data_IF_902822193411
#
_entry.id   IF_902822193411
#
_cell.length_a   1.000
_cell.length_b   1.000
_cell.length_c   1.000
_cell.angle_alpha   90.00
_cell.angle_beta   90.00
_cell.angle_gamma   90.00
#
_symmetry.space_group_name_H-M   'P 1'
#
loop_
_entity.id
_entity.type
_entity.pdbx_description
1 polymer ?
#
# COMPACT_ATOMS: atom_id res chain seq x y z
N UNK A 1 39.39 -72.95 50.09
CA UNK A 1 38.89 -72.42 51.60
C UNK A 1 37.95 -71.05 51.15
N UNK A 2 37.07 -70.60 51.14
CA UNK A 2 35.92 -70.83 51.78
C UNK A 2 35.92 -69.95 53.28
N UNK A 3 34.64 -68.92 53.64
CA UNK A 3 33.85 -67.96 54.56
C UNK A 3 33.95 -66.55 53.74
N UNK A 4 32.54 -65.83 53.82
CA UNK A 4 31.86 -65.50 54.52
C UNK A 4 32.17 -65.15 56.15
N UNK A 5 31.36 -63.74 56.32
CA UNK A 5 30.14 -63.05 56.91
C UNK A 5 30.61 -61.52 56.66
N UNK A 6 29.40 -60.85 56.75
CA UNK A 6 28.25 -60.08 56.22
C UNK A 6 27.56 -58.83 57.34
N UNK A 7 26.55 -58.18 56.57
CA UNK A 7 25.79 -57.37 57.06
C UNK A 7 26.35 -56.15 57.46
N UNK A 8 25.84 -54.35 57.53
CA UNK A 8 24.28 -54.48 57.53
C UNK A 8 23.76 -53.29 57.08
N UNK A 9 23.26 -53.50 55.84
CA UNK A 9 21.70 -52.53 55.92
C UNK A 9 21.67 -51.05 56.93
N UNK A 10 20.81 -49.89 55.86
CA UNK A 10 20.07 -48.96 55.73
C UNK A 10 20.52 -47.63 57.09
N UNK A 11 20.45 -46.29 56.05
CA UNK A 11 19.65 -45.42 56.64
C UNK A 11 19.54 -44.16 55.88
N UNK A 12 18.20 -43.84 56.20
CA UNK A 12 18.19 -43.21 54.89
C UNK A 12 17.84 -41.65 55.40
N UNK A 13 18.00 -41.13 54.31
CA UNK A 13 17.99 -39.70 54.11
C UNK A 13 17.17 -39.13 53.27
N UNK A 14 16.32 -38.22 52.78
CA UNK A 14 15.42 -37.46 51.87
C UNK A 14 16.02 -36.91 50.77
N UNK A 15 15.66 -37.09 49.42
CA UNK A 15 16.33 -36.55 48.59
C UNK A 15 15.98 -35.14 47.93
N UNK A 16 17.47 -34.25 47.78
CA UNK A 16 17.24 -32.75 47.67
C UNK A 16 17.15 -32.73 45.64
N UNK A 17 15.92 -32.04 45.70
CA UNK A 17 15.83 -32.32 44.52
C UNK A 17 16.99 -31.32 43.06
N UNK A 18 17.06 -31.30 42.47
CA UNK A 18 17.92 -30.72 41.59
C UNK A 18 17.66 -29.34 41.23
N UNK A 19 18.31 -28.27 41.61
CA UNK A 19 17.89 -26.86 41.07
C UNK A 19 17.73 -27.08 39.90
N UNK A 20 16.75 -26.48 39.41
CA UNK A 20 16.43 -25.82 37.86
C UNK A 20 17.54 -25.29 37.22
N UNK A 21 18.40 -25.90 35.91
CA UNK A 21 19.11 -25.69 35.46
C UNK A 21 18.83 -24.92 34.26
N UNK A 22 18.23 -23.43 34.25
CA UNK A 22 17.84 -22.96 33.29
C UNK A 22 19.16 -22.17 32.44
N UNK A 23 20.03 -22.97 31.99
CA UNK A 23 20.71 -22.36 31.08
C UNK A 23 19.51 -21.88 29.76
N UNK A 24 20.20 -20.74 29.56
CA UNK A 24 19.46 -19.99 28.75
C UNK A 24 19.58 -20.53 27.37
N UNK A 25 18.67 -21.25 26.18
CA UNK A 25 18.61 -21.53 24.75
C UNK A 25 18.53 -20.25 24.26
N UNK A 26 19.29 -20.20 23.28
CA UNK A 26 19.45 -19.29 22.64
C UNK A 26 18.29 -19.42 21.31
N UNK A 27 17.55 -18.48 21.28
CA UNK A 27 15.82 -18.54 20.34
C UNK A 27 16.80 -18.14 19.35
N UNK A 28 17.08 -18.83 18.29
CA UNK A 28 17.37 -18.50 16.96
C UNK A 28 15.81 -18.46 15.94
N UNK A 29 15.73 -17.06 15.52
CA UNK A 29 14.32 -16.88 14.73
C UNK A 29 14.85 -17.01 13.71
N UNK A 30 14.78 -18.29 12.53
CA UNK A 30 15.21 -18.39 11.09
C UNK A 30 13.47 -17.15 10.67
N UNK A 31 14.51 -16.07 9.72
CA UNK A 31 13.89 -15.80 9.04
C UNK A 31 13.33 -16.63 7.50
N UNK A 32 11.92 -16.72 7.35
CA UNK A 32 11.68 -17.67 6.78
C UNK A 32 12.21 -17.09 5.04
N UNK A 33 11.78 -18.31 4.57
CA UNK A 33 12.03 -18.27 2.95
C UNK A 33 11.71 -16.89 1.97
N UNK A 34 12.60 -16.27 1.30
CA UNK A 34 12.02 -15.36 0.25
C UNK A 34 10.98 -15.95 -0.49
N UNK A 35 9.93 -16.12 0.13
CA UNK A 35 8.72 -16.97 -0.69
C UNK A 35 8.61 -15.71 -2.63
N UNK A 36 8.51 -16.41 -3.03
CA UNK A 36 8.78 -16.41 -4.46
C UNK A 36 7.16 -15.56 -4.74
N UNK A 37 7.26 -14.42 -5.67
CA UNK A 37 6.22 -13.48 -5.84
C UNK A 37 4.91 -13.68 -6.44
N UNK A 38 5.49 -14.98 -7.25
CA UNK A 38 4.76 -16.26 -8.22
C UNK A 38 3.48 -16.68 -7.39
N UNK A 39 3.64 -17.29 -5.93
CA UNK A 39 3.35 -18.44 -5.13
C UNK A 39 1.85 -17.33 -4.33
N UNK A 40 2.07 -16.47 -4.70
CA UNK A 40 0.86 -15.45 -4.48
C UNK A 40 -0.06 -15.02 -5.51
N UNK A 41 0.39 -15.44 -6.75
CA UNK A 41 -0.09 -14.64 -8.01
C UNK A 41 -1.42 -15.94 -8.34
N UNK A 42 -1.47 -17.22 -8.06
CA UNK A 42 -2.16 -18.02 -7.84
C UNK A 42 -4.05 -17.43 -7.05
N UNK A 43 -3.17 -16.63 -5.89
CA UNK A 43 -4.62 -16.06 -5.36
C UNK A 43 -4.92 -14.78 -5.95
N UNK A 44 -4.66 -14.16 -7.29
CA UNK A 44 -5.22 -12.83 -7.64
C UNK A 44 -5.09 -13.53 -9.58
N UNK A 45 -5.10 -14.82 -9.94
CA UNK A 45 -5.34 -15.44 -11.14
C UNK A 45 -6.67 -16.25 -11.02
N UNK A 46 -7.56 -16.26 -9.45
CA UNK A 46 -8.82 -16.86 -9.51
C UNK A 46 -9.25 -15.90 -9.17
N UNK A 47 -9.50 -14.69 -9.49
CA UNK A 47 -10.63 -13.13 -9.27
C UNK A 47 -11.72 -13.42 -9.91
N UNK A 48 -12.57 -14.14 -9.90
CA UNK A 48 -13.83 -14.37 -10.10
C UNK A 48 -14.35 -13.64 -9.39
N UNK A 49 -15.57 -12.16 -9.75
CA UNK A 49 -16.24 -11.69 -8.67
C UNK A 49 -16.40 -12.25 -7.71
N UNK A 50 -16.56 -12.74 -6.03
CA UNK A 50 -17.10 -13.49 -5.41
C UNK A 50 -19.20 -13.03 -4.93
N UNK A 51 -19.80 -13.94 -5.71
CA UNK A 51 -21.19 -13.66 -5.03
C UNK A 51 -21.58 -13.21 -3.46
N UNK A 52 -21.40 -11.97 -3.26
CA UNK A 52 -22.24 -11.78 -1.65
C UNK A 52 -23.88 -11.44 -1.52
N UNK A 53 -24.14 -12.48 -1.82
CA UNK A 53 -25.61 -12.63 -1.63
C UNK A 53 -26.58 -11.89 -2.84
N UNK A 54 -26.93 -10.51 -2.80
CA UNK A 54 -27.37 -9.69 -3.74
C UNK A 54 -26.36 -9.15 -4.74
N UNK A 55 -25.19 -9.33 -4.39
CA UNK A 55 -24.20 -8.16 -5.47
C UNK A 55 -23.15 -9.37 -5.68
N UNK A 56 -22.02 -8.84 -6.10
CA UNK A 56 -20.69 -8.85 -6.16
C UNK A 56 -19.66 -8.55 -5.80
N UNK A 57 -18.80 -8.84 -4.77
CA UNK A 57 -17.83 -7.96 -4.19
C UNK A 57 -16.79 -7.74 -5.29
N UNK A 58 -16.01 -6.67 -4.68
CA UNK A 58 -14.83 -5.97 -5.88
C UNK A 58 -13.67 -7.47 -5.83
N UNK A 59 -12.99 -7.18 -7.38
CA UNK A 59 -12.20 -8.33 -7.29
C UNK A 59 -10.64 -7.98 -6.20
N UNK A 60 -10.68 -6.79 -6.05
CA UNK A 60 -10.03 -6.24 -5.32
C UNK A 60 -10.00 -5.57 -3.96
N UNK A 61 -9.50 -5.63 -2.53
CA UNK A 61 -10.06 -4.83 -1.47
C UNK A 61 -9.98 -3.29 -2.01
N UNK A 62 -10.81 -2.63 -2.53
CA UNK A 62 -11.12 -1.08 -2.65
C UNK A 62 -10.38 0.18 -1.38
N UNK A 63 -10.48 -1.04 -0.07
CA UNK A 63 -10.13 -0.35 1.21
C UNK A 63 -8.25 -0.03 0.38
N UNK A 64 -7.34 -0.92 0.27
CA UNK A 64 -6.63 -1.22 -0.11
C UNK A 64 -6.02 -0.25 -1.47
N UNK A 65 -6.73 0.03 -2.04
CA UNK A 65 -6.45 0.77 -3.27
C UNK A 65 -6.29 2.18 -2.80
N UNK A 66 -7.69 2.46 -2.07
CA UNK A 66 -7.58 3.64 -1.50
C UNK A 66 -6.33 4.46 -0.35
N UNK A 67 -6.08 3.26 0.34
CA UNK A 67 -4.21 3.68 0.84
C UNK A 67 -3.62 3.61 -0.14
N UNK A 68 -3.77 2.57 -1.35
CA UNK A 68 -2.23 2.91 -1.70
C UNK A 68 -2.39 4.04 -2.52
N UNK A 69 -3.18 4.72 -3.30
CA UNK A 69 -3.47 6.15 -3.77
C UNK A 69 -2.39 7.27 -3.21
N UNK A 70 -2.31 7.00 -1.75
CA UNK A 70 -1.38 8.16 -1.17
C UNK A 70 -0.06 7.53 -0.43
N UNK A 71 0.43 6.06 -0.76
CA UNK A 71 1.46 6.01 0.13
C UNK A 71 3.16 6.40 -0.30
N UNK A 72 2.58 6.83 -1.76
CA UNK A 72 3.76 8.07 -2.69
C UNK A 72 3.57 8.54 -3.22
N UNK A 73 4.28 9.90 -3.60
CA UNK A 73 4.23 11.43 -3.65
C UNK A 73 4.22 10.78 -5.33
N UNK A 74 4.84 10.16 -6.21
CA UNK A 74 4.97 9.80 -7.44
C UNK A 74 3.97 9.85 -7.70
N UNK A 75 3.21 8.22 -7.20
CA UNK A 75 1.95 7.58 -7.60
C UNK A 75 0.52 8.42 -7.80
N UNK A 76 0.60 9.33 -6.27
CA UNK A 76 -0.67 10.36 -6.40
C UNK A 76 -0.11 11.11 -7.21
N UNK A 77 0.72 11.74 -7.84
CA UNK A 77 1.13 13.15 -8.13
C UNK A 77 0.36 12.69 -9.79
N UNK A 78 1.09 11.69 -10.46
CA UNK A 78 0.29 11.12 -11.57
C UNK A 78 -0.86 11.14 -11.81
N UNK A 79 -1.40 10.39 -11.34
CA UNK A 79 -3.14 10.46 -10.78
C UNK A 79 -3.61 11.97 -10.82
N UNK A 80 -2.98 12.76 -9.93
CA UNK A 80 -3.43 14.04 -9.94
C UNK A 80 -3.30 14.99 -11.52
N UNK A 81 -2.16 14.63 -11.59
CA UNK A 81 -1.69 15.46 -13.49
C UNK A 81 -2.54 15.30 -14.23
N UNK A 82 -3.00 14.02 -14.94
CA UNK A 82 -4.06 13.44 -14.94
C UNK A 82 -5.68 13.82 -15.34
N UNK A 83 -5.81 13.92 -13.82
CA UNK A 83 -7.08 14.41 -13.18
C UNK A 83 -6.99 16.17 -13.52
N UNK A 84 -6.39 16.16 -13.40
CA UNK A 84 -6.07 18.10 -13.38
C UNK A 84 -6.40 18.52 -14.57
N UNK A 85 -5.88 18.11 -15.92
CA UNK A 85 -5.70 18.11 -17.36
C UNK A 85 -7.02 17.86 -17.78
N UNK A 86 -7.63 16.64 -17.27
CA UNK A 86 -9.00 16.19 -17.38
C UNK A 86 -9.71 17.26 -17.30
N UNK A 87 -10.00 17.84 -16.08
CA UNK A 87 -11.06 18.81 -15.14
C UNK A 87 -10.44 20.27 -16.16
N UNK A 88 -9.49 20.85 -16.22
CA UNK A 88 -8.89 21.93 -16.99
C UNK A 88 -9.69 22.39 -18.62
N UNK A 89 -9.50 20.43 -19.30
CA UNK A 89 -10.21 20.40 -20.49
C UNK A 89 -11.76 20.68 -20.79
N UNK A 90 -12.25 20.32 -19.23
CA UNK A 90 -13.87 19.81 -19.45
C UNK A 90 -14.09 20.95 -19.52
N UNK A 91 -15.80 21.20 -20.25
CA UNK A 91 -16.45 21.93 -20.29
C UNK A 91 -17.86 22.09 -19.46
N UNK A 92 -18.09 22.69 -18.52
CA UNK A 92 -19.01 22.07 -17.11
C UNK A 92 -20.26 22.76 -17.63
N UNK A 93 -21.81 21.51 -17.26
CA UNK A 93 -22.85 21.37 -17.67
C UNK A 93 -23.27 21.93 -16.53
N UNK A 94 -24.87 22.47 -17.07
CA UNK A 94 -25.68 22.62 -15.35
C UNK A 94 -26.03 21.53 -14.74
N UNK A 95 -26.32 19.89 -15.73
CA UNK A 95 -26.42 18.59 -14.88
C UNK A 95 -24.99 17.97 -14.59
N UNK A 96 -24.10 18.58 -14.50
CA UNK A 96 -22.53 17.97 -14.65
C UNK A 96 -21.85 18.86 -14.15
N UNK A 97 -21.50 19.54 -13.05
CA UNK A 97 -20.75 20.64 -12.73
C UNK A 97 -19.16 20.12 -12.24
N UNK A 98 -18.36 21.01 -12.85
CA UNK A 98 -16.98 20.46 -12.72
C UNK A 98 -16.37 19.82 -11.41
N UNK A 99 -16.86 20.26 -10.39
CA UNK A 99 -16.61 19.10 -9.34
C UNK A 99 -16.94 17.98 -8.99
N UNK A 100 -18.49 17.92 -9.53
CA UNK A 100 -18.65 16.46 -9.90
C UNK A 100 -17.75 15.65 -10.88
N UNK A 101 -17.59 16.20 -11.82
CA UNK A 101 -16.38 15.71 -12.54
C UNK A 101 -15.35 15.53 -11.98
N UNK A 102 -15.04 16.14 -11.61
CA UNK A 102 -13.47 16.04 -10.73
C UNK A 102 -13.47 14.58 -9.88
N UNK A 103 -15.01 14.23 -9.24
CA UNK A 103 -14.81 13.47 -8.59
C UNK A 103 -14.80 12.10 -9.34
N UNK A 104 -16.01 12.06 -10.05
CA UNK A 104 -15.97 11.19 -10.56
C UNK A 104 -14.60 10.48 -11.60
N UNK A 105 -13.85 11.19 -12.16
CA UNK A 105 -12.34 11.11 -13.16
C UNK A 105 -11.31 10.98 -11.64
N UNK A 106 -11.43 11.05 -10.80
CA UNK A 106 -10.76 10.74 -9.37
C UNK A 106 -11.05 9.20 -9.54
N UNK A 107 -12.19 8.75 -8.84
CA UNK A 107 -12.78 7.65 -8.83
C UNK A 107 -12.45 6.80 -9.61
N UNK A 108 -12.62 6.73 -10.84
CA UNK A 108 -12.24 5.98 -12.20
C UNK A 108 -10.86 5.63 -12.32
N UNK A 109 -9.87 6.81 -11.99
CA UNK A 109 -8.63 6.46 -11.96
C UNK A 109 -7.60 6.09 -10.93
N UNK A 110 -8.82 5.15 -9.07
CA UNK A 110 -7.93 5.32 -8.58
C UNK A 110 -8.56 3.69 -8.38
N UNK A 111 -9.72 3.45 -8.93
CA UNK A 111 -10.42 2.12 -8.83
C UNK A 111 -10.59 1.49 -9.78
N UNK A 112 -10.19 1.81 -11.15
CA UNK A 112 -10.65 1.74 -12.35
C UNK A 112 -12.18 1.69 -12.44
N UNK A 113 -12.89 2.13 -12.15
CA UNK A 113 -14.17 2.37 -11.44
C UNK A 113 -14.79 3.40 -11.19
N UNK A 114 -15.78 4.30 -12.16
CA UNK A 114 -16.87 5.13 -11.40
C UNK A 114 -18.66 4.92 -11.76
N UNK A 115 -18.30 5.63 -10.80
CA UNK A 115 -20.36 5.47 -11.03
C UNK A 115 -21.44 6.70 -10.98
N UNK A 116 -21.99 6.96 -11.64
CA UNK A 116 -22.67 8.18 -11.61
C UNK A 116 -24.15 7.88 -11.84
N UNK A 117 -24.85 8.56 -10.84
CA UNK A 117 -26.55 8.98 -10.27
C UNK A 117 -26.99 9.70 -11.21
N UNK A 118 -27.71 9.34 -12.32
CA UNK A 118 -28.63 10.63 -12.80
C UNK A 118 -30.26 10.39 -12.03
N UNK A 119 -30.33 11.69 -11.29
CA UNK A 119 -30.97 11.83 -10.84
C UNK A 119 -32.45 12.36 -11.39
N UNK A 120 -33.45 11.76 -11.33
CA UNK A 120 -34.78 11.72 -12.35
C UNK A 120 -35.63 12.96 -10.99
N UNK A 121 -36.43 13.77 -11.91
CA UNK A 121 -37.74 14.23 -11.64
C UNK A 121 -38.99 13.23 -11.16
N UNK A 122 -40.32 13.77 -10.75
CA UNK A 122 -41.06 13.25 -10.49
C UNK A 122 -41.79 13.24 -12.16
N UNK A 123 -41.30 14.29 -13.21
CA UNK A 123 -41.38 13.75 -14.34
C UNK A 123 -40.98 12.88 -15.35
N UNK A 124 -39.65 12.17 -14.85
CA UNK A 124 -38.82 11.75 -15.67
C UNK A 124 -37.23 12.04 -16.08
N UNK A 125 -37.23 13.64 -16.06
CA UNK A 125 -36.52 14.36 -16.40
C UNK A 125 -34.93 14.51 -15.49
N UNK A 126 -34.23 14.45 -15.82
CA UNK A 126 -32.35 14.60 -15.24
C UNK A 126 -32.61 15.75 -14.99
N UNK A 127 -32.43 16.18 -13.53
CA UNK A 127 -31.90 16.75 -12.51
C UNK A 127 -30.60 16.73 -12.07
N UNK A 128 -29.58 16.04 -12.40
CA UNK A 128 -27.99 16.09 -12.32
C UNK A 128 -27.61 14.81 -11.93
N UNK A 129 -26.33 14.67 -12.66
CA UNK A 129 -25.66 13.78 -12.54
C UNK A 129 -24.86 13.65 -11.48
N UNK A 130 -24.76 12.60 -9.91
CA UNK A 130 -24.25 12.73 -9.05
C UNK A 130 -23.82 11.69 -8.84
N UNK A 131 -21.85 11.29 -8.56
CA UNK A 131 -20.76 10.99 -8.77
C UNK A 131 -20.99 10.27 -7.46
N UNK A 132 -21.46 8.96 -7.36
CA UNK A 132 -20.98 7.92 -6.11
C UNK A 132 -19.92 7.18 -6.04
N UNK A 133 -19.34 7.29 -4.67
CA UNK A 133 -18.26 6.85 -4.12
C UNK A 133 -17.62 5.63 -4.46
N UNK A 134 -16.47 5.41 -5.66
CA UNK A 134 -16.46 4.02 -6.15
C UNK A 134 -16.33 2.95 -5.25
N UNK A 135 -15.47 3.17 -4.34
CA UNK A 135 -14.85 2.27 -2.75
C UNK A 135 -16.11 1.84 -2.60
N UNK A 136 -17.23 2.33 -2.54
CA UNK A 136 -18.38 2.03 -1.51
C UNK A 136 -19.75 1.06 -2.42
N UNK A 137 -19.42 1.26 -4.06
CA UNK A 137 -20.39 0.76 -4.69
C UNK A 137 -20.24 -0.92 -4.88
N UNK A 138 -21.49 -1.71 -5.42
CA UNK A 138 -21.49 -3.06 -5.52
C UNK A 138 -22.19 -2.82 -6.40
N UNK A 139 -22.27 -3.92 -7.58
CA UNK A 139 -22.70 -4.40 -8.52
C UNK A 139 -23.26 -5.44 -8.54
N UNK A 140 -24.94 -5.46 -8.85
CA UNK A 140 -25.86 -6.30 -8.29
C UNK A 140 -25.60 -8.00 -9.31
N UNK A 141 -26.01 -9.02 -8.90
CA UNK A 141 -25.68 -10.39 -9.26
C UNK A 141 -26.76 -10.12 -11.06
N UNK A 142 -27.86 -8.77 -10.89
CA UNK A 142 -28.29 -8.50 -12.38
C UNK A 142 -27.78 -7.96 -13.72
N UNK A 143 -26.73 -7.69 -12.26
CA UNK A 143 -25.23 -6.73 -13.55
C UNK A 143 -26.06 -5.43 -14.18
N UNK A 144 -27.13 -4.71 -13.66
CA UNK A 144 -27.80 -3.53 -13.98
C UNK A 144 -28.21 -2.62 -12.76
N UNK A 145 -28.52 -3.54 -11.24
CA UNK A 145 -28.63 -2.92 -10.01
C UNK A 145 -27.88 -2.48 -9.28
N UNK A 146 -27.24 -1.47 -8.31
CA UNK A 146 -26.08 -1.32 -7.65
C UNK A 146 -26.52 -1.02 -6.20
N UNK A 147 -25.75 -1.17 -5.98
CA UNK A 147 -25.46 -0.62 -4.08
C UNK A 147 -24.39 -0.05 -3.55
N UNK A 148 -24.86 0.98 -2.50
CA UNK A 148 -24.45 1.20 -1.94
C UNK A 148 -24.00 0.55 -0.50
N UNK A 149 -22.56 0.28 -0.07
CA UNK A 149 -22.20 -0.09 1.18
C UNK A 149 -21.40 0.47 2.27
N UNK A 150 -21.65 0.75 2.95
CA UNK A 150 -20.55 1.72 3.74
C UNK A 150 -20.63 0.76 5.22
N UNK A 151 -19.87 0.08 5.52
CA UNK A 151 -20.34 -0.68 6.56
C UNK A 151 -21.22 -1.28 7.51
N UNK A 152 -21.36 -0.53 8.70
CA UNK A 152 -22.06 -0.31 9.69
C UNK A 152 -23.75 0.04 9.37
N UNK A 153 -23.97 0.97 8.09
CA UNK A 153 -24.94 1.37 7.93
C UNK A 153 -25.69 0.64 6.62
N UNK A 154 -26.91 0.69 7.15
CA UNK A 154 -28.33 0.29 5.76
C UNK A 154 -27.85 0.53 4.75
N UNK A 155 -27.35 -0.62 3.45
CA UNK A 155 -27.80 -0.52 2.33
C UNK A 155 -28.45 0.11 1.62
N UNK A 156 -27.82 1.17 0.69
CA UNK A 156 -28.84 2.01 -0.47
C UNK A 156 -28.91 0.95 -1.38
N UNK A 157 -29.89 1.00 -2.03
CA UNK A 157 -30.22 0.05 -2.94
C UNK A 157 -30.33 1.29 -4.03
N UNK A 158 -29.84 1.28 -5.49
CA UNK A 158 -30.27 2.51 -6.38
C UNK A 158 -31.30 1.81 -7.42
N UNK A 159 -31.56 2.99 -7.95
CA UNK A 159 -33.11 2.71 -9.07
C UNK A 159 -32.91 1.74 -9.98
N UNK A 160 -32.95 0.91 -10.74
CA UNK A 160 -32.31 0.37 -11.76
C UNK A 160 -32.48 1.65 -12.76
N UNK A 161 -31.22 1.22 -13.76
CA UNK A 161 -31.07 1.89 -14.99
C UNK A 161 -30.71 3.27 -14.49
N UNK A 162 -30.94 3.71 -13.36
CA UNK A 162 -30.23 5.35 -13.00
C UNK A 162 -28.75 5.58 -12.53
N UNK A 163 -28.23 4.61 -12.73
CA UNK A 163 -26.73 4.36 -12.38
C UNK A 163 -25.72 4.00 -13.87
N UNK A 164 -24.60 4.97 -14.24
CA UNK A 164 -23.98 4.79 -14.78
C UNK A 164 -22.73 4.25 -14.25
N UNK A 165 -21.95 3.12 -15.06
CA UNK A 165 -20.94 2.58 -14.66
C UNK A 165 -19.68 2.51 -15.63
N UNK A 166 -18.52 3.76 -15.33
CA UNK A 166 -17.39 3.78 -16.34
C UNK A 166 -16.39 2.39 -15.77
N UNK A 167 -16.22 1.52 -16.63
CA UNK A 167 -15.39 0.77 -15.62
C UNK A 167 -14.06 0.55 -16.61
N UNK A 168 -12.53 0.05 -16.40
CA UNK A 168 -11.98 -0.20 -17.34
C UNK A 168 -12.04 -1.78 -17.69
N UNK A 169 -11.21 -1.89 -19.21
CA UNK A 169 -11.56 -3.27 -19.50
C UNK A 169 -10.98 -4.04 -18.39
N UNK A 170 -11.06 -5.41 -18.00
CA UNK A 170 -10.07 -6.15 -17.50
C UNK A 170 -10.12 -7.55 -18.19
N UNK A 171 -8.79 -8.22 -18.15
CA UNK A 171 -8.93 -9.53 -18.89
C UNK A 171 -9.67 -10.71 -18.15
N UNK A 172 -9.60 -10.13 -16.39
CA UNK A 172 -10.15 -11.83 -15.80
C UNK A 172 -11.79 -12.30 -15.57
N UNK A 173 -12.35 -10.97 -15.77
CA UNK A 173 -14.17 -10.43 -15.49
C UNK A 173 -14.58 -9.40 -15.78
N UNK A 174 -15.82 -9.74 -16.15
CA UNK A 174 -16.66 -8.53 -16.86
C UNK A 174 -17.34 -7.24 -15.78
N UNK A 175 -17.20 -7.64 -14.48
CA UNK A 175 -17.77 -7.20 -13.45
C UNK A 175 -17.73 -5.73 -13.53
N UNK A 176 -16.49 -5.64 -13.12
CA UNK A 176 -15.74 -4.46 -12.45
C UNK A 176 -14.68 -4.14 -13.15
N UNK A 177 -14.21 -3.11 -13.92
CA UNK A 177 -12.77 -3.06 -13.98
C UNK A 177 -11.24 -2.68 -12.78
N UNK A 178 -10.06 -2.71 -13.64
CA UNK A 178 -9.07 -2.37 -12.68
C UNK A 178 -8.22 -1.79 -13.19
N UNK A 179 -7.09 -0.58 -12.55
CA UNK A 179 -6.68 0.08 -12.85
C UNK A 179 -5.15 -0.28 -13.42
N UNK A 180 -4.82 0.30 -14.42
CA UNK A 180 -3.65 -0.06 -15.34
C UNK A 180 -2.21 -0.03 -14.26
N UNK A 181 -2.22 0.23 -12.92
CA UNK A 181 -1.06 0.32 -12.16
C UNK A 181 -0.82 -0.51 -11.44
N UNK A 182 -2.12 -1.47 -11.20
CA UNK A 182 -2.05 -2.66 -10.55
C UNK A 182 -0.41 -3.00 -10.22
N UNK A 183 0.21 -3.61 -11.61
CA UNK A 183 1.36 -3.74 -11.67
C UNK A 183 2.86 -3.25 -11.10
N UNK A 184 2.19 -2.05 -10.81
CA UNK A 184 3.57 -0.92 -9.84
C UNK A 184 2.65 -0.75 -8.18
N UNK A 185 2.46 -1.70 -7.95
CA UNK A 185 1.73 -1.83 -6.61
C UNK A 185 2.74 -2.25 -5.44
N UNK A 186 3.36 -3.27 -5.57
CA UNK A 186 4.78 -4.00 -5.03
C UNK A 186 5.97 -2.58 -5.07
N UNK A 187 6.12 -2.06 -5.90
CA UNK A 187 7.19 -1.05 -6.04
C UNK A 187 6.60 0.26 -5.84
N UNK A 188 5.78 0.50 -5.69
CA UNK A 188 4.80 1.73 -4.16
C UNK A 188 5.01 1.23 -3.19
N UNK A 189 4.30 0.21 -3.08
CA UNK A 189 4.75 0.06 -1.24
C UNK A 189 6.01 -0.57 -0.48
N UNK A 190 6.84 -0.82 -1.31
CA UNK A 190 8.42 -0.91 -1.31
C UNK A 190 8.88 0.76 -1.22
N UNK A 191 8.54 1.62 -2.05
CA UNK A 191 8.89 2.86 -2.01
C UNK A 191 8.56 3.44 -0.74
N UNK A 192 7.29 3.35 -0.22
CA UNK A 192 6.16 3.79 0.85
C UNK A 192 7.68 3.20 1.88
N UNK A 193 7.86 2.29 1.88
CA UNK A 193 8.38 1.35 3.35
C UNK A 193 9.74 1.80 3.41
N UNK A 194 10.47 1.95 2.41
CA UNK A 194 11.72 2.33 2.43
C UNK A 194 11.81 4.20 2.88
N UNK A 195 10.80 5.05 2.58
CA UNK A 195 10.63 6.42 3.03
C UNK A 195 10.34 6.01 4.78
N UNK A 196 9.31 5.19 5.21
CA UNK A 196 8.82 4.75 6.87
C UNK A 196 9.62 4.49 7.61
N UNK A 197 10.49 3.55 6.97
CA UNK A 197 12.09 2.92 7.73
C UNK A 197 12.87 4.16 7.66
N UNK A 198 13.21 5.13 6.69
CA UNK A 198 14.13 6.76 6.90
C UNK A 198 13.49 7.14 8.08
N UNK A 199 12.67 7.45 7.87
CA UNK A 199 11.53 8.30 8.94
C UNK A 199 11.79 7.64 10.33
N UNK A 200 11.61 6.72 10.80
CA UNK A 200 11.79 5.63 11.65
C UNK A 200 13.21 5.78 12.43
N UNK A 201 14.05 5.76 11.25
CA UNK A 201 15.63 5.51 11.62
C UNK A 201 16.16 7.21 12.28
N UNK A 202 15.39 8.15 11.80
CA UNK A 202 15.94 9.23 12.18
C UNK A 202 15.20 9.92 13.40
N UNK A 203 13.92 9.29 14.00
CA UNK A 203 13.07 9.26 15.06
C UNK A 203 13.76 8.56 16.02
N UNK A 204 14.79 8.01 15.64
CA UNK A 204 15.47 6.73 16.86
C UNK A 204 17.01 7.15 16.56
N UNK A 205 17.07 8.62 16.95
CA UNK A 205 18.42 8.68 16.90
C UNK A 205 19.35 8.63 15.11
N UNK A 206 19.22 7.93 14.77
CA UNK A 206 19.79 7.50 13.48
C UNK A 206 20.31 6.52 13.69
N UNK A 207 19.61 5.45 14.48
CA UNK A 207 19.93 3.92 15.21
C UNK A 207 18.82 3.24 14.45
N UNK A 208 19.20 2.06 13.56
CA UNK A 208 18.47 0.60 13.40
C UNK A 208 18.40 -0.23 14.29
N UNK A 209 18.68 0.40 15.80
CA UNK A 209 18.71 -0.72 16.82
C UNK A 209 20.48 -1.50 16.77
N UNK A 210 20.34 -2.11 18.05
CA UNK A 210 21.92 -2.90 18.53
C UNK A 210 21.37 -4.37 18.90
N UNK A 211 22.73 -4.93 18.92
CA UNK A 211 22.52 -6.12 20.08
C UNK A 211 23.17 -5.62 21.06
N UNK A 212 22.67 -5.87 22.38
CA UNK A 212 23.66 -5.52 23.78
C UNK A 212 23.92 -7.03 24.29
N UNK A 213 25.28 -7.31 23.87
CA UNK A 213 25.82 -8.47 24.11
C UNK A 213 26.65 -8.55 25.32
N UNK A 214 27.14 -9.33 26.59
CA UNK A 214 26.95 -9.12 27.78
C UNK A 214 27.78 -10.47 28.36
N UNK A 215 28.93 -10.71 28.36
CA UNK A 215 29.91 -12.15 29.00
C UNK A 215 30.27 -11.55 30.26
N UNK A 216 30.63 -10.79 30.91
CA UNK A 216 30.70 -10.58 32.30
C UNK A 216 29.47 -11.30 33.29
N UNK A 217 30.06 -12.38 34.45
CA UNK A 217 29.49 -12.66 35.05
C UNK A 217 28.49 -11.46 35.79
N UNK A 218 27.24 -11.10 35.21
CA UNK A 218 26.66 -10.64 36.47
C UNK A 218 26.46 -11.03 37.86
N UNK A 219 27.21 -10.30 38.65
CA UNK A 219 27.15 -10.51 40.82
C UNK A 219 25.63 -10.88 41.62
N UNK A 220 24.59 -10.10 40.29
CA UNK A 220 23.05 -10.19 40.64
C UNK A 220 22.08 -10.74 39.47
N UNK A 221 21.34 -11.61 39.50
CA UNK A 221 20.30 -11.82 39.02
C UNK A 221 19.65 -10.68 38.59
N UNK A 222 19.14 -9.54 39.17
CA UNK A 222 18.04 -8.54 39.52
C UNK A 222 19.09 -7.59 38.67
N UNK A 223 20.55 -7.90 38.49
CA UNK A 223 21.02 -6.21 37.88
C UNK A 223 20.72 -7.20 36.56
N UNK A 224 20.90 -8.06 36.00
CA UNK A 224 20.16 -8.54 34.51
C UNK A 224 18.97 -8.22 33.90
N UNK A 225 18.11 -8.54 35.01
CA UNK A 225 16.40 -8.26 34.83
C UNK A 225 16.13 -7.09 34.66
N UNK A 226 16.73 -5.92 35.47
CA UNK A 226 16.70 -4.22 35.82
C UNK A 226 17.40 -3.73 34.53
N UNK A 227 18.37 -4.43 33.80
CA UNK A 227 18.91 -3.60 32.65
C UNK A 227 18.43 -3.96 31.29
N UNK A 228 17.49 -5.55 31.43
CA UNK A 228 16.74 -6.04 30.43
C UNK A 228 15.15 -5.15 30.14
N UNK A 229 14.52 -4.63 31.90
CA UNK A 229 14.02 -3.77 31.46
C UNK A 229 13.76 -2.57 31.44
N UNK A 230 14.91 -1.81 31.24
CA UNK A 230 15.65 -0.37 30.96
C UNK A 230 15.93 -1.00 29.33
N UNK A 231 16.62 -1.64 28.57
CA UNK A 231 16.61 -2.05 27.42
C UNK A 231 14.91 -1.97 27.02
N UNK A 232 13.72 -2.72 27.40
CA UNK A 232 12.67 -2.94 27.04
C UNK A 232 11.51 -0.97 27.07
N UNK A 233 11.88 -0.52 27.81
CA UNK A 233 11.44 0.50 27.91
C UNK A 233 12.28 1.83 27.44
N UNK A 234 13.32 1.36 27.29
CA UNK A 234 14.19 2.60 26.12
C UNK A 234 13.82 2.16 25.07
N UNK A 235 12.50 1.73 24.46
CA UNK A 235 11.99 1.61 23.11
C UNK A 235 12.20 3.36 22.97
N UNK A 236 12.93 4.01 22.01
CA UNK A 236 12.27 5.20 21.06
C UNK A 236 11.32 4.94 20.31
N UNK A 237 10.99 5.86 19.75
CA UNK A 237 9.48 5.85 19.07
C UNK A 237 9.72 5.46 17.59
N UNK A 238 9.40 4.37 17.50
CA UNK A 238 9.98 4.41 15.88
C UNK A 238 10.25 2.72 15.61
N UNK A 239 9.62 1.87 16.15
CA UNK A 239 9.72 -0.01 15.64
C UNK A 239 10.56 -0.40 15.83
N UNK A 240 12.09 -0.13 15.71
CA UNK A 240 13.35 -0.76 16.15
C UNK A 240 13.24 -1.68 17.72
N UNK A 241 13.92 -2.85 17.60
CA UNK A 241 13.75 -3.85 18.21
C UNK A 241 15.43 -4.26 18.93
N UNK A 242 15.86 -3.55 19.76
CA UNK A 242 16.99 -4.39 20.33
C UNK A 242 17.00 -5.22 21.04
N UNK A 243 18.19 -6.02 20.87
CA UNK A 243 18.46 -7.44 21.09
C UNK A 243 18.95 -7.71 23.06
N UNK A 244 18.89 -8.10 23.47
CA UNK A 244 19.75 -8.22 24.80
C UNK A 244 20.33 -9.47 25.15
N UNK A 245 21.62 -10.22 24.33
CA UNK A 245 21.98 -11.68 24.54
C UNK A 245 22.72 -11.54 25.61
N UNK A 246 22.81 -12.46 26.79
CA UNK A 246 24.00 -12.52 28.00
C UNK A 246 24.31 -14.40 27.93
N UNK A 247 25.86 -13.66 27.66
CA UNK A 247 26.26 -15.27 27.98
C UNK A 247 27.72 -14.91 29.12
N UNK A 248 27.14 -15.52 30.25
CA UNK A 248 28.58 -15.90 31.27
C UNK A 248 29.54 -16.50 31.13
N UNK A 249 31.04 -15.89 30.78
CA UNK A 249 31.71 -16.19 30.42
C UNK A 249 32.72 -16.49 29.44
N UNK A 250 31.95 -15.89 28.31
CA UNK A 250 32.23 -15.33 27.07
C UNK A 250 33.82 -15.08 26.98
N UNK A 251 33.96 -14.65 25.58
CA UNK A 251 35.94 -14.64 25.46
C UNK A 251 35.76 -12.53 24.89
N UNK A 252 36.32 -11.87 25.35
CA UNK A 252 36.58 -10.46 25.13
C UNK A 252 35.22 -9.34 25.63
N UNK A 253 35.62 -8.12 25.84
CA UNK A 253 34.95 -7.21 26.08
C UNK A 253 33.79 -7.82 26.66
N UNK A 254 33.42 -7.12 28.46
CA UNK A 254 32.62 -7.49 29.44
C UNK A 254 30.65 -7.14 29.17
N UNK A 255 31.22 -5.71 28.53
CA UNK A 255 29.61 -5.54 27.50
C UNK A 255 30.11 -4.98 26.26
N UNK A 256 29.33 -5.23 25.17
CA UNK A 256 29.35 -4.90 23.88
C UNK A 256 28.65 -4.48 23.02
N UNK A 257 28.55 -3.28 22.49
CA UNK A 257 27.21 -2.64 21.72
C UNK A 257 27.39 -3.10 20.22
N UNK A 258 26.72 -4.48 20.05
CA UNK A 258 26.85 -4.61 18.38
C UNK A 258 25.75 -3.87 17.38
N UNK A 259 26.59 -2.78 17.04
CA UNK A 259 25.08 -2.19 15.96
C UNK A 259 24.77 -3.25 14.83
N UNK A 260 23.36 -3.17 14.41
CA UNK A 260 23.12 -4.02 13.31
C UNK A 260 23.30 -3.37 11.68
N UNK A 261 23.96 -3.63 11.67
CA UNK A 261 25.22 -3.06 10.42
C UNK A 261 24.36 -1.87 9.64
N UNK A 262 24.94 -0.39 9.52
CA UNK A 262 24.40 0.29 9.25
C UNK A 262 24.60 0.85 8.07
N UNK A 263 26.04 0.71 7.60
CA UNK A 263 26.91 1.14 6.59
C UNK A 263 26.41 0.43 5.18
N UNK A 264 25.44 -1.04 4.99
CA UNK A 264 25.37 -1.27 3.92
C UNK A 264 24.47 -0.45 3.29
N UNK A 265 23.76 -0.20 3.93
CA UNK A 265 21.85 0.04 3.60
C UNK A 265 21.53 1.28 2.85
N UNK A 266 22.38 2.40 3.37
CA UNK A 266 22.19 3.39 2.55
C UNK A 266 22.32 4.09 1.34
N UNK A 267 23.12 3.18 0.38
CA UNK A 267 23.20 2.97 -1.23
C UNK A 267 21.82 2.10 -1.61
N UNK A 268 21.71 1.22 -0.65
CA UNK A 268 20.31 0.59 -1.00
C UNK A 268 18.92 0.90 -1.12
N UNK A 269 18.99 1.75 0.02
CA UNK A 269 17.37 3.02 -0.09
C UNK A 269 17.52 3.58 -0.94
N UNK A 270 18.45 4.16 -1.56
CA UNK A 270 18.33 5.38 -2.49
C UNK A 270 18.08 4.62 -4.02
N UNK A 271 19.13 3.67 -4.11
CA UNK A 271 18.59 2.51 -5.26
C UNK A 271 16.93 1.85 -5.40
N UNK A 272 16.47 1.56 -4.05
CA UNK A 272 15.00 0.80 -3.55
C UNK A 272 14.14 2.40 -4.69
N UNK A 273 14.80 3.53 -3.71
CA UNK A 273 13.44 4.63 -4.25
C UNK A 273 13.57 5.09 -5.52
N UNK A 274 15.02 4.84 -6.63
CA UNK A 274 15.01 5.00 -7.63
C UNK A 274 14.28 3.83 -8.33
N UNK A 275 14.42 2.92 -8.08
CA UNK A 275 13.77 1.83 -9.45
C UNK A 275 12.35 1.72 -9.09
N UNK A 276 12.35 1.90 -7.94
CA UNK A 276 10.59 2.14 -7.39
C UNK A 276 9.98 3.36 -8.50
N UNK A 277 10.24 4.35 -8.29
CA UNK A 277 10.00 5.48 -8.88
C UNK A 277 9.70 4.92 -10.02
N UNK A 278 10.50 4.98 -11.22
CA UNK A 278 10.77 3.98 -12.47
C UNK A 278 9.25 3.43 -12.65
N UNK A 279 9.99 2.47 -12.17
CA UNK A 279 8.53 1.03 -11.90
C UNK A 279 6.80 2.32 -11.98
N UNK A 280 6.64 3.13 -10.91
CA UNK A 280 5.87 4.07 -11.06
C UNK A 280 5.42 4.94 -12.05
N UNK A 281 6.70 5.42 -12.49
CA UNK A 281 6.26 6.36 -13.91
C UNK A 281 6.16 5.57 -15.40
N UNK A 282 6.62 4.29 -15.11
CA UNK A 282 6.31 3.40 -16.26
C UNK A 282 5.02 2.83 -16.14
N UNK A 283 4.32 2.86 -15.03
CA UNK A 283 2.93 2.23 -14.97
C UNK A 283 1.94 3.13 -15.37
N UNK A 284 2.20 4.69 -14.96
CA UNK A 284 1.59 5.75 -15.45
C UNK A 284 1.67 6.42 -16.38
N UNK A 285 2.63 5.97 -17.44
CA UNK A 285 3.06 7.12 -18.40
C UNK A 285 3.15 8.12 -17.91
N UNK A 286 3.15 8.93 -17.11
CA UNK A 286 3.35 10.23 -17.13
C UNK A 286 4.95 11.16 -17.52
N UNK A 287 5.34 11.89 -17.92
CA UNK A 287 6.25 12.88 -18.28
C UNK A 287 6.67 13.29 -16.94
N UNK A 288 7.93 12.81 -16.36
CA UNK A 288 8.44 12.82 -15.19
C UNK A 288 8.68 14.91 -14.76
N UNK A 289 8.07 15.74 -16.25
CA UNK A 289 8.28 16.67 -15.66
C UNK A 289 7.32 17.51 -15.47
N UNK A 290 6.13 16.84 -15.78
CA UNK A 290 4.84 17.06 -15.36
C UNK A 290 4.63 17.14 -13.90
N UNK A 291 4.93 16.10 -12.92
CA UNK A 291 5.16 15.22 -11.28
C UNK A 291 5.91 16.40 -10.87
N UNK A 292 6.19 17.41 -11.54
CA UNK A 292 8.00 18.27 -11.08
C UNK A 292 8.88 17.49 -10.53
N UNK A 293 9.58 16.40 -11.14
CA UNK A 293 10.54 15.25 -10.67
C UNK A 293 11.70 16.41 -11.16
N UNK A 294 12.88 16.79 -10.72
CA UNK A 294 14.23 17.71 -11.09
C UNK A 294 14.62 16.33 -11.20
N UNK A 295 15.62 16.37 -13.02
CA UNK A 295 16.49 15.56 -12.99
C UNK A 295 17.84 15.53 -12.36
N UNK A 296 18.39 14.39 -12.31
CA UNK A 296 19.84 14.14 -12.07
C UNK A 296 20.83 14.02 -12.70
N UNK A 297 20.57 14.40 -14.04
CA UNK A 297 21.56 14.16 -14.75
C UNK A 297 21.90 15.96 -15.77
N UNK A 298 22.95 15.97 -16.10
CA UNK A 298 23.08 17.47 -16.73
C UNK A 298 22.47 17.45 -17.67
N UNK A 299 21.99 16.71 -18.68
CA UNK A 299 20.99 17.05 -19.82
C UNK A 299 19.63 17.12 -19.78
N UNK A 300 19.19 17.44 -18.47
CA UNK A 300 17.61 17.48 -18.27
C UNK A 300 16.95 16.13 -18.80
N UNK A 301 15.64 16.70 -18.72
CA UNK A 301 14.41 15.93 -19.57
C UNK A 301 14.19 16.08 -20.97
N UNK A 302 14.70 17.53 -21.68
CA UNK A 302 14.47 18.05 -22.92
C UNK A 302 13.33 18.81 -22.53
N UNK A 303 12.71 18.87 -23.71
CA UNK A 303 11.20 19.95 -23.77
C UNK A 303 10.07 19.74 -23.19
N UNK A 304 9.91 20.12 -22.47
CA UNK A 304 8.52 19.92 -21.15
C UNK A 304 7.33 20.37 -22.58
N UNK A 305 7.42 20.69 -23.06
CA UNK A 305 6.18 21.87 -24.44
C UNK A 305 5.58 20.12 -25.24
N UNK A 306 6.50 20.07 -25.72
CA UNK A 306 6.69 18.50 -26.54
C UNK A 306 6.04 17.84 -26.20
N UNK A 307 6.95 17.31 -24.68
CA UNK A 307 6.09 16.16 -23.75
C UNK A 307 4.64 16.70 -23.42
N UNK A 308 4.47 17.29 -22.89
CA UNK A 308 2.90 17.94 -22.68
C UNK A 308 2.31 17.38 -23.60
N UNK A 309 2.56 17.61 -24.81
CA UNK A 309 1.39 17.77 -26.12
C UNK A 309 1.48 16.13 -26.57
N UNK A 310 2.13 15.30 -26.62
CA UNK A 310 2.87 13.73 -26.74
C UNK A 310 1.94 12.98 -25.53
N UNK A 311 1.61 13.70 -24.33
CA UNK A 311 1.19 13.18 -23.27
C UNK A 311 -0.78 13.37 -23.42
N UNK A 312 -0.84 14.54 -23.98
CA UNK A 312 -2.19 14.80 -23.80
C UNK A 312 -3.16 14.05 -24.93
N UNK A 313 -1.90 14.21 -26.48
CA UNK A 313 -2.75 13.13 -27.16
C UNK A 313 -2.85 11.86 -27.19
N UNK A 314 -1.92 10.82 -26.27
CA UNK A 314 -1.50 9.66 -26.44
C UNK A 314 -2.52 8.82 -24.70
N UNK A 315 -2.29 9.97 -23.55
CA UNK A 315 -2.86 9.64 -22.65
C UNK A 315 -4.18 10.36 -22.06
N UNK A 316 -4.45 11.67 -22.24
CA UNK A 316 -5.36 12.48 -21.94
C UNK A 316 -6.60 11.94 -22.89
N UNK A 317 -6.12 12.37 -24.41
CA UNK A 317 -7.23 12.40 -25.38
C UNK A 317 -8.12 11.13 -24.98
N UNK A 318 -7.29 9.82 -25.46
CA UNK A 318 -8.41 8.71 -25.40
C UNK A 318 -9.17 8.60 -23.85
N UNK A 319 -8.64 9.11 -23.14
CA UNK A 319 -9.42 9.25 -21.17
C UNK A 319 -10.25 9.69 -22.10
N UNK A 320 -10.53 11.58 -22.09
CA UNK A 320 -11.41 12.20 -22.45
C UNK A 320 -12.57 11.53 -23.37
N UNK A 321 -12.30 10.77 -24.71
CA UNK A 321 -12.86 9.85 -25.52
C UNK A 321 -13.70 8.73 -25.04
N UNK A 322 -13.42 7.99 -23.85
CA UNK A 322 -14.34 7.09 -23.28
C UNK A 322 -15.16 7.96 -21.80
N UNK A 323 -14.92 9.32 -21.65
CA UNK A 323 -15.82 9.91 -20.91
C UNK A 323 -16.95 10.15 -21.65
N UNK A 324 -16.94 10.54 -23.02
CA UNK A 324 -17.84 10.99 -24.18
C UNK A 324 -18.97 10.13 -23.85
N UNK A 325 -18.97 8.43 -23.60
CA UNK A 325 -20.00 7.97 -23.29
C UNK A 325 -21.23 7.89 -22.11
N UNK A 326 -20.84 9.19 -21.39
CA UNK A 326 -21.81 9.87 -20.39
C UNK A 326 -23.04 10.03 -21.26
N UNK A 327 -22.66 11.18 -22.56
CA UNK A 327 -23.47 11.64 -23.49
C UNK A 327 -24.59 10.59 -23.89
N UNK A 328 -24.21 9.44 -24.42
CA UNK A 328 -24.68 8.41 -24.77
C UNK A 328 -25.77 7.74 -23.83
N UNK A 329 -25.52 7.20 -22.56
CA UNK A 329 -25.94 7.07 -21.71
C UNK A 329 -27.33 8.02 -21.59
N UNK A 330 -26.87 9.27 -21.27
CA UNK A 330 -27.64 10.62 -20.39
C UNK A 330 -29.07 10.91 -21.83
N UNK A 331 -28.58 10.69 -23.29
CA UNK A 331 -29.12 11.11 -24.56
C UNK A 331 -29.43 12.76 -24.82
N UNK A 332 -27.94 12.74 -23.80
CA UNK A 332 -27.81 14.90 -23.81
C UNK A 332 -26.03 14.79 -24.17
N UNK A 333 -25.36 15.91 -24.55
CA UNK A 333 -24.20 15.82 -24.70
C UNK A 333 -23.89 17.19 -23.65
N UNK A 334 -23.85 16.38 -22.30
CA UNK A 334 -23.45 16.99 -20.97
C UNK A 334 -21.92 16.61 -21.02
N UNK A 335 -21.17 16.11 -21.46
CA UNK A 335 -19.43 16.09 -21.23
C UNK A 335 -18.57 16.76 -22.74
N UNK A 336 -18.59 18.09 -22.63
CA UNK A 336 -17.48 18.38 -23.60
C UNK A 336 -15.96 18.75 -23.26
N UNK A 337 -15.05 18.34 -23.97
CA UNK A 337 -13.77 18.87 -23.85
C UNK A 337 -12.74 20.14 -24.95
N UNK A 338 -12.94 21.01 -24.15
CA UNK A 338 -11.75 21.91 -24.77
C UNK A 338 -10.52 21.31 -25.45
N UNK A 339 -9.73 22.15 -26.47
CA UNK A 339 -8.57 21.70 -26.87
C UNK A 339 -7.89 21.76 -25.53
N UNK A 340 -6.60 20.82 -25.54
CA UNK A 340 -5.46 21.25 -24.81
C UNK A 340 -4.19 22.17 -25.09
N UNK A 341 -4.62 23.49 -24.86
CA UNK A 341 -3.24 24.52 -25.00
C UNK A 341 -2.58 24.91 -23.92
N UNK A 342 -1.06 24.80 -24.27
CA UNK A 342 -0.15 25.72 -23.76
C UNK A 342 -0.15 26.58 -24.39
N UNK A 343 -0.38 28.01 -23.60
CA UNK A 343 -0.35 29.57 -24.05
C UNK A 343 0.86 29.66 -25.11
N UNK A 344 0.49 30.18 -26.02
CA UNK A 344 2.30 30.41 -27.23
C UNK A 344 2.58 31.49 -26.64
N UNK A 345 4.10 31.79 -26.01
CA UNK A 345 4.75 32.58 -25.80
C UNK A 345 4.61 33.80 -26.34
N UNK A 346 4.27 34.72 -25.81
CA UNK A 346 3.59 36.15 -26.51
C UNK A 346 5.27 37.24 -26.25
#
# INVERSE_FOLDING_TARGET
MSRKKNRRATGTATPTAPLNDQAARPEVFSFGDPMEVLDRRELLDYVECMRSGKWFEPPLPWDGLARSFRATAHHCSAIYVKRNILVSTFIPHPLFPRAAFERFVLDWQVFGNAYLENRLSRAGSSMGLVPAMAKYMRRGVDLSTYYFVQGWKETHEFARGTVFHLQEPDINQEVYGLPEYLSALNATWLNESATLFRRKYYKNGSHAGFILYMTDAAQTIDDVVSLREALRSAKGPGNFKNLFLYAPGGKKDGVQILPVSEAATKDEFWNIKSVTRDDQLAAHRVPPQLMGIIPSNTGGFGDVEKAALVFARNEVKPLQDRLLAINEWVGEEVVRFGPYKLDEHR
#
